data_IF_964913811122
#
_entry.id   IF_964913811122
#
_cell.length_a   1.000
_cell.length_b   1.000
_cell.length_c   1.000
_cell.angle_alpha   90.00
_cell.angle_beta   90.00
_cell.angle_gamma   90.00
#
_symmetry.space_group_name_H-M   'P 1'
#
loop_
_entity.id
_entity.type
_entity.pdbx_description
1 polymer ?
#
# COMPACT_ATOMS: atom_id res chain seq x y z
N UNK A 1 -2.31 -5.64 -6.18
CA UNK A 1 -1.53 -4.30 -5.97
C UNK A 1 -1.47 -4.88 -4.57
N UNK A 2 -0.49 -4.24 -4.03
CA UNK A 2 -0.08 -3.65 -2.26
C UNK A 2 -0.45 -2.52 -1.63
N UNK A 3 -0.57 -2.57 -0.68
CA UNK A 3 -0.93 -1.24 -0.16
C UNK A 3 -0.22 -1.05 1.61
N UNK A 4 0.15 -0.22 1.86
CA UNK A 4 0.67 -0.32 3.64
C UNK A 4 1.49 0.43 3.75
N UNK A 5 2.56 -0.38 4.70
CA UNK A 5 3.91 0.38 5.12
C UNK A 5 4.97 0.29 4.07
N UNK A 6 6.12 1.04 3.51
CA UNK A 6 6.78 0.62 3.10
C UNK A 6 7.55 -0.72 3.55
N UNK A 7 8.22 -0.99 2.24
CA UNK A 7 9.31 -2.55 2.11
C UNK A 7 10.76 -2.63 2.21
N UNK A 8 11.32 -1.67 2.86
CA UNK A 8 12.59 -1.30 2.69
C UNK A 8 13.67 -2.05 2.26
N UNK A 9 14.68 -2.18 1.77
CA UNK A 9 15.82 -3.05 1.23
C UNK A 9 16.63 -3.89 2.44
N UNK A 10 16.60 -5.45 2.87
CA UNK A 10 16.40 -5.93 1.59
C UNK A 10 14.77 -6.88 1.95
N UNK A 11 13.57 -6.34 2.18
CA UNK A 11 12.37 -6.97 2.64
C UNK A 11 11.37 -7.37 1.55
N UNK A 12 11.67 -8.52 0.90
CA UNK A 12 11.52 -9.02 -0.28
C UNK A 12 10.29 -10.17 -0.23
N UNK A 13 10.17 -10.42 1.39
CA UNK A 13 9.19 -11.09 1.62
C UNK A 13 7.76 -11.33 1.11
N UNK A 14 7.34 -10.69 1.01
CA UNK A 14 5.72 -10.35 0.82
C UNK A 14 6.01 -10.73 -0.94
N UNK A 15 6.57 -9.71 -1.42
CA UNK A 15 6.50 -9.92 -3.24
C UNK A 15 6.48 -10.89 -4.06
N UNK A 16 7.91 -11.80 -2.83
CA UNK A 16 8.50 -13.11 -3.84
C UNK A 16 7.44 -13.87 -3.06
N UNK A 17 6.85 -14.29 -2.22
CA UNK A 17 5.24 -14.77 -1.76
C UNK A 17 4.40 -14.86 -3.01
N UNK A 18 3.87 -13.85 -3.02
CA UNK A 18 2.55 -13.22 -3.86
C UNK A 18 3.38 -13.85 -5.58
N UNK A 19 4.62 -13.52 -5.82
CA UNK A 19 5.05 -14.12 -7.05
C UNK A 19 5.05 -15.77 -7.15
N UNK A 20 5.28 -16.20 -6.32
CA UNK A 20 6.13 -17.83 -6.23
C UNK A 20 4.41 -18.52 -6.16
N UNK A 21 3.37 -17.89 -5.43
CA UNK A 21 1.94 -18.28 -5.59
C UNK A 21 0.92 -18.19 -7.21
N UNK A 22 2.05 -17.58 -7.84
CA UNK A 22 1.50 -17.17 -9.12
C UNK A 22 0.68 -16.31 -9.55
N UNK A 23 0.81 -15.31 -9.05
CA UNK A 23 0.11 -13.52 -9.09
C UNK A 23 1.65 -12.82 -9.56
N UNK A 24 0.76 -11.40 -9.76
CA UNK A 24 1.80 -10.83 -10.37
C UNK A 24 1.35 -9.46 -9.24
N UNK A 25 2.59 -8.42 -8.47
CA UNK A 25 2.22 -7.00 -8.21
C UNK A 25 2.36 -6.06 -9.15
N UNK A 26 1.26 -5.82 -9.74
CA UNK A 26 0.96 -4.75 -10.22
C UNK A 26 1.06 -3.57 -10.15
N UNK A 27 1.18 -3.15 -9.10
CA UNK A 27 1.78 -1.95 -8.03
C UNK A 27 1.26 -1.14 -6.80
N UNK A 28 2.39 -1.01 -5.86
CA UNK A 28 2.93 -0.65 -4.60
C UNK A 28 2.35 1.11 -4.11
N UNK A 29 1.14 0.87 -3.24
CA UNK A 29 0.49 2.40 -2.40
C UNK A 29 1.29 2.12 -1.56
N UNK A 30 2.30 2.39 -1.11
CA UNK A 30 3.60 2.41 -0.53
C UNK A 30 4.43 3.53 -0.05
N UNK A 31 5.20 4.09 0.60
CA UNK A 31 6.42 5.24 0.65
C UNK A 31 7.65 4.59 0.09
N UNK A 32 7.60 3.42 -0.66
CA UNK A 32 8.66 2.80 -1.48
C UNK A 32 8.24 2.69 -2.86
N UNK A 33 6.92 2.62 -3.37
CA UNK A 33 6.74 2.72 -4.47
C UNK A 33 5.58 4.32 -4.24
N UNK A 34 4.70 3.91 -5.22
CA UNK A 34 3.53 5.37 -4.76
C UNK A 34 3.73 6.54 -4.37
N UNK A 35 3.44 6.57 -3.07
CA UNK A 35 3.94 7.57 -2.28
C UNK A 35 4.51 8.29 -1.98
N UNK A 36 5.99 8.35 -2.84
CA UNK A 36 7.32 8.33 -3.27
C UNK A 36 7.29 9.00 -4.24
N UNK A 37 6.80 9.10 -5.36
CA UNK A 37 6.54 9.74 -6.73
C UNK A 37 5.78 10.30 -7.38
N UNK A 38 4.63 10.04 -6.34
CA UNK A 38 3.41 10.73 -7.36
C UNK A 38 2.95 12.20 -7.22
N UNK A 39 3.71 12.57 -6.03
CA UNK A 39 3.60 14.14 -5.74
C UNK A 39 4.96 15.31 -6.37
N UNK A 40 5.02 15.90 -7.33
CA UNK A 40 6.37 16.68 -7.85
C UNK A 40 6.17 18.01 -7.22
N UNK A 41 7.34 18.22 -7.11
CA UNK A 41 7.37 19.80 -6.59
C UNK A 41 6.90 21.23 -7.49
N UNK A 42 5.87 21.74 -7.37
CA UNK A 42 5.84 23.21 -8.28
C UNK A 42 6.83 23.73 -8.94
N UNK A 43 7.25 24.22 -9.57
CA UNK A 43 8.27 25.26 -9.89
C UNK A 43 7.76 27.10 -9.08
N UNK A 44 8.78 27.66 -9.09
CA UNK A 44 8.49 28.63 -8.49
C UNK A 44 9.77 29.96 -8.67
N UNK A 45 9.54 31.11 -9.11
CA UNK A 45 10.69 31.94 -9.35
C UNK A 45 11.33 32.52 -8.16
N UNK A 46 11.32 32.45 -7.37
CA UNK A 46 11.77 32.98 -6.19
C UNK A 46 12.18 31.85 -5.08
N UNK A 47 13.16 32.09 -4.11
CA UNK A 47 13.15 31.94 -2.81
C UNK A 47 12.41 31.09 -2.23
N UNK A 48 11.57 32.05 -1.24
CA UNK A 48 10.59 32.39 -0.61
C UNK A 48 9.56 30.80 -1.07
N UNK A 49 9.14 31.55 -2.54
CA UNK A 49 7.76 30.21 -3.33
C UNK A 49 8.48 29.05 -3.30
N UNK A 50 9.73 29.06 -3.28
CA UNK A 50 10.37 27.66 -3.80
C UNK A 50 10.19 27.11 -2.57
N UNK A 51 10.59 27.24 -1.65
CA UNK A 51 11.05 26.79 -0.07
C UNK A 51 9.36 26.12 0.01
N UNK A 52 8.75 27.20 0.13
CA UNK A 52 7.25 27.14 0.50
C UNK A 52 6.50 25.53 -0.54
N UNK A 53 6.93 25.61 -1.83
CA UNK A 53 5.93 24.52 -2.65
C UNK A 53 6.99 22.86 -1.83
N UNK A 54 8.31 23.25 -1.54
CA UNK A 54 9.17 22.45 -1.64
C UNK A 54 8.31 21.56 -0.12
N UNK A 55 7.70 22.61 1.26
CA UNK A 55 7.35 22.21 2.21
C UNK A 55 6.18 21.72 1.68
N UNK A 56 4.99 22.13 1.21
CA UNK A 56 4.13 21.70 0.32
C UNK A 56 4.69 20.11 0.18
N UNK A 57 4.91 19.97 -0.72
CA UNK A 57 5.13 18.94 -1.58
C UNK A 57 4.72 17.42 -0.59
N UNK A 58 5.23 17.28 0.67
CA UNK A 58 5.34 16.20 1.61
C UNK A 58 4.03 15.94 2.31
N UNK A 59 3.78 17.11 2.94
CA UNK A 59 2.24 17.38 3.00
C UNK A 59 1.02 16.53 1.78
N UNK A 60 1.37 16.93 0.94
CA UNK A 60 0.27 15.68 -0.36
C UNK A 60 0.55 14.51 0.17
N UNK A 61 1.65 13.70 0.90
CA UNK A 61 1.70 12.65 0.87
C UNK A 61 0.78 11.83 2.46
N UNK A 62 -0.45 10.72 1.70
CA UNK A 62 -1.35 10.71 2.47
C UNK A 62 -0.84 9.58 3.39
N UNK A 63 -0.02 9.36 4.10
CA UNK A 63 0.16 8.51 5.30
C UNK A 63 -0.37 8.41 6.63
N UNK A 64 -0.81 6.86 7.30
CA UNK A 64 -1.66 7.20 7.88
C UNK A 64 -0.91 7.83 9.27
N UNK A 65 -0.52 8.59 9.42
CA UNK A 65 -0.02 9.50 10.33
C UNK A 65 -0.94 10.34 10.87
N UNK A 66 -1.55 11.30 9.76
CA UNK A 66 -2.19 11.86 9.79
C UNK A 66 -3.43 11.60 10.09
N UNK A 67 -4.54 12.42 10.43
CA UNK A 67 -5.89 11.87 10.87
C UNK A 67 -6.83 13.50 10.31
N UNK A 68 -8.03 13.24 9.47
CA UNK A 68 -8.44 11.99 8.78
C UNK A 68 -7.49 11.88 7.64
N UNK A 69 -7.39 10.79 7.35
CA UNK A 69 -6.73 10.09 5.97
C UNK A 69 -7.40 9.69 4.63
N UNK A 70 -8.70 10.10 4.59
CA UNK A 70 -9.72 9.75 3.79
C UNK A 70 -8.70 9.89 2.37
N UNK A 71 -7.89 10.34 1.75
CA UNK A 71 -6.93 10.71 0.62
C UNK A 71 -6.97 9.58 0.09
N UNK A 72 -5.60 8.75 1.27
CA UNK A 72 -5.51 7.22 1.17
C UNK A 72 -6.34 6.86 0.05
N UNK A 73 -7.25 6.61 1.28
CA UNK A 73 -8.84 5.54 0.59
C UNK A 73 -8.98 5.86 -0.67
N UNK A 74 -8.59 6.84 -1.01
CA UNK A 74 -9.00 7.58 -2.66
C UNK A 74 -8.01 6.88 -3.94
N UNK A 75 -6.87 7.02 -3.23
CA UNK A 75 -5.49 6.84 -3.88
C UNK A 75 -5.09 5.24 -4.09
N UNK A 76 -5.48 4.49 -2.95
CA UNK A 76 -6.00 2.87 -2.99
C UNK A 76 -7.04 2.56 -3.93
N UNK A 77 -8.11 3.37 -4.34
CA UNK A 77 -8.90 2.60 -5.05
C UNK A 77 -9.05 3.46 -6.07
N UNK A 78 -8.25 4.65 -6.65
CA UNK A 78 -7.81 4.86 -8.00
C UNK A 78 -6.46 3.85 -8.68
N UNK A 79 -5.92 3.95 -7.85
CA UNK A 79 -4.67 2.92 -8.31
C UNK A 79 -5.33 0.89 -8.21
N UNK A 80 -5.80 0.84 -7.79
CA UNK A 80 -6.49 -0.89 -8.01
C UNK A 80 -7.34 -0.40 -9.18
N UNK A 81 -7.94 0.43 -9.53
CA UNK A 81 -9.20 0.81 -11.13
C UNK A 81 -8.07 0.83 -11.95
N UNK A 82 -6.83 2.18 -12.14
CA UNK A 82 -6.24 2.54 -13.16
C UNK A 82 -5.37 1.28 -13.59
N UNK A 83 -4.84 0.26 -12.60
CA UNK A 83 -3.91 -0.98 -12.51
C UNK A 83 -4.46 -2.13 -12.69
N UNK A 84 -5.69 -2.00 -12.84
CA UNK A 84 -6.92 -2.88 -12.92
C UNK A 84 -6.62 -4.67 -12.05
N UNK A 85 -6.22 -4.18 -10.72
CA UNK A 85 -5.96 -4.96 -9.80
C UNK A 85 -7.01 -6.07 -9.53
N UNK A 86 -6.59 -7.26 -9.71
CA UNK A 86 -7.63 -8.35 -9.57
C UNK A 86 -7.83 -8.00 -7.48
N UNK A 87 -6.99 -8.00 -7.21
CA UNK A 87 -7.13 -7.85 -5.66
C UNK A 87 -6.18 -6.81 -5.24
N UNK A 88 -6.44 -6.19 -3.52
CA UNK A 88 -5.67 -5.59 -2.89
C UNK A 88 -4.75 -6.49 -1.67
N UNK A 89 -3.75 -6.33 -1.29
CA UNK A 89 -3.16 -6.98 -0.25
C UNK A 89 -2.75 -5.72 0.52
N UNK A 90 -3.33 -5.75 1.62
CA UNK A 90 -2.82 -4.55 2.91
C UNK A 90 -1.77 -4.76 4.09
N UNK A 91 -0.56 -4.83 3.51
CA UNK A 91 0.62 -5.55 4.32
C UNK A 91 1.37 -4.61 5.05
N UNK A 92 1.17 -4.62 6.43
CA UNK A 92 1.69 -3.97 7.52
C UNK A 92 2.71 -4.60 7.99
N UNK A 93 3.95 -3.92 8.38
CA UNK A 93 4.71 -4.58 9.27
C UNK A 93 4.38 -4.45 10.91
N UNK A 94 4.57 -5.46 11.51
CA UNK A 94 4.49 -5.83 13.09
C UNK A 94 4.15 -4.57 13.94
N UNK A 95 3.01 -4.43 14.33
CA UNK A 95 3.04 -3.18 15.82
C UNK A 95 3.32 -1.44 14.75
N UNK A 96 2.91 -1.19 13.22
CA UNK A 96 2.92 -0.16 12.96
C UNK A 96 1.47 -0.11 12.89
N UNK A 97 1.27 0.47 14.44
CA UNK A 97 -0.43 1.17 15.02
C UNK A 97 -0.67 1.96 13.68
N UNK A 98 -0.50 2.67 13.09
CA UNK A 98 -1.34 4.11 12.78
C UNK A 98 -2.32 3.27 10.96
N UNK A 99 -1.18 2.29 10.70
CA UNK A 99 -1.66 1.35 9.31
C UNK A 99 -2.24 0.25 10.00
N UNK A 100 -1.99 0.06 10.95
CA UNK A 100 -2.78 -1.20 11.70
C UNK A 100 -4.31 -0.49 12.26
N UNK A 101 -4.26 0.61 12.36
CA UNK A 101 -5.89 1.17 12.86
C UNK A 101 -6.48 1.62 11.60
N UNK A 102 -5.78 2.33 10.72
CA UNK A 102 -6.43 2.41 9.46
C UNK A 102 -6.98 1.46 8.56
N UNK A 103 -6.06 0.96 8.14
CA UNK A 103 -6.96 -0.58 7.83
C UNK A 103 -7.64 -1.17 7.84
N UNK A 104 -8.82 -0.99 9.21
CA UNK A 104 -10.41 -1.20 8.98
C UNK A 104 -11.30 -0.23 7.88
N UNK A 105 -10.62 0.65 7.93
CA UNK A 105 -11.44 1.70 7.29
C UNK A 105 -10.97 1.76 5.29
N UNK A 106 -9.81 0.84 5.13
CA UNK A 106 -9.29 0.56 3.71
C UNK A 106 -10.16 -1.13 3.76
N UNK A 107 -10.50 -1.59 4.37
CA UNK A 107 -10.86 -2.89 4.15
C UNK A 107 -12.22 -2.54 4.06
N UNK A 108 -12.58 -1.86 4.52
CA UNK A 108 -14.28 -1.31 4.75
C UNK A 108 -14.46 -0.95 3.32
N UNK A 109 -13.70 -0.22 2.35
CA UNK A 109 -13.92 0.93 1.29
C UNK A 109 -13.75 -0.18 -0.08
N UNK A 110 -12.68 -0.98 0.05
CA UNK A 110 -12.43 -2.10 -0.91
C UNK A 110 -13.57 -3.16 -0.48
N UNK A 111 -14.19 -3.48 0.40
CA UNK A 111 -15.47 -4.47 0.48
C UNK A 111 -16.63 -3.53 -0.35
N UNK A 112 -17.24 -2.20 0.05
CA UNK A 112 -17.71 -1.21 -0.22
C UNK A 112 -17.43 -1.15 -2.25
N UNK A 113 -16.59 -1.48 -2.98
CA UNK A 113 -16.12 -1.50 -3.86
C UNK A 113 -16.27 -2.97 -4.62
N UNK A 114 -16.41 -3.97 -3.92
CA UNK A 114 -16.05 -5.49 -4.38
C UNK A 114 -15.02 -5.77 -4.83
N UNK A 115 -13.64 -4.91 -4.47
CA UNK A 115 -12.39 -5.73 -4.26
C UNK A 115 -11.98 -6.28 -3.45
N UNK A 116 -11.39 -7.77 -4.07
CA UNK A 116 -11.39 -8.70 -3.41
C UNK A 116 -9.93 -8.00 -2.39
N UNK A 117 -10.24 -7.93 -1.11
CA UNK A 117 -9.17 -7.78 -0.32
C UNK A 117 -8.68 -9.16 0.57
N UNK A 118 -7.23 -8.70 0.67
CA UNK A 118 -6.34 -9.42 2.19
C UNK A 118 -5.32 -8.65 3.16
N UNK A 119 -5.82 -8.76 4.83
CA UNK A 119 -4.80 -8.52 5.60
C UNK A 119 -3.80 -9.29 5.98
N UNK A 120 -2.29 -8.97 5.52
CA UNK A 120 -1.29 -9.38 6.03
C UNK A 120 -0.52 -8.46 7.11
N UNK A 121 -0.34 -9.23 8.25
CA UNK A 121 0.74 -8.29 9.09
C UNK A 121 1.94 -9.22 9.33
N UNK A 122 3.52 -8.61 9.38
CA UNK A 122 4.32 -9.77 9.74
C UNK A 122 6.07 -8.55 10.20
N UNK A 123 6.80 -9.51 10.35
CA UNK A 123 8.33 -9.05 10.45
C UNK A 123 9.21 -9.27 9.41
N UNK A 124 10.62 -9.27 9.59
CA UNK A 124 11.32 -9.30 8.80
C UNK A 124 12.21 -10.90 9.18
N UNK A 125 11.29 -11.33 9.86
CA UNK A 125 12.18 -12.84 10.25
C UNK A 125 11.42 -13.88 9.31
N UNK A 126 11.77 -14.97 8.61
CA UNK A 126 11.31 -16.28 8.18
C UNK A 126 10.26 -17.41 8.42
N UNK A 127 10.06 -16.67 9.76
CA UNK A 127 9.73 -18.19 10.41
C UNK A 127 7.90 -18.65 10.06
N UNK A 128 7.06 -17.30 9.61
CA UNK A 128 5.75 -17.11 8.82
C UNK A 128 5.29 -16.91 7.73
N UNK A 129 6.60 -17.60 6.97
CA UNK A 129 6.92 -17.56 5.51
C UNK A 129 5.66 -18.81 4.79
N UNK A 130 5.69 -19.40 5.65
CA UNK A 130 4.65 -21.03 5.13
C UNK A 130 3.18 -20.20 5.47
N UNK A 131 2.81 -19.90 6.11
CA UNK A 131 1.35 -19.46 6.83
C UNK A 131 1.00 -18.06 6.17
N UNK A 132 1.76 -16.89 5.61
CA UNK A 132 1.58 -15.90 5.01
C UNK A 132 1.55 -16.61 3.13
N UNK A 133 2.01 -17.74 2.70
CA UNK A 133 2.15 -18.37 1.38
C UNK A 133 0.70 -18.98 1.32
N UNK A 134 0.40 -19.85 2.60
CA UNK A 134 -1.30 -20.63 2.44
C UNK A 134 -2.88 -19.46 2.05
N UNK A 135 -2.33 -18.28 3.43
CA UNK A 135 -3.14 -16.97 3.09
C UNK A 135 -3.10 -16.48 1.79
N UNK A 136 -2.47 -16.10 0.86
CA UNK A 136 -2.17 -15.64 -0.22
C UNK A 136 -2.49 -16.39 -1.29
N UNK A 137 -2.19 -18.00 -0.98
CA UNK A 137 -2.75 -18.61 -2.64
C UNK A 137 -4.21 -18.87 -2.36
N UNK A 138 -4.85 -18.97 -0.85
CA UNK A 138 -5.77 -19.01 -0.64
C UNK A 138 -6.72 -17.84 -1.64
N UNK A 139 -6.56 -16.65 -1.22
CA UNK A 139 -7.08 -15.30 -2.05
C UNK A 139 -6.98 -15.06 -3.44
N UNK A 140 -5.23 -16.39 -4.00
CA UNK A 140 -5.08 -16.08 -5.68
C UNK A 140 -6.83 -17.44 -5.89
N UNK A 141 -7.09 -18.42 -5.46
CA UNK A 141 -7.87 -19.35 -5.54
C UNK A 141 -9.18 -18.75 -5.45
N UNK A 142 -9.33 -17.97 -4.62
CA UNK A 142 -10.72 -17.31 -4.47
C UNK A 142 -10.97 -15.98 -5.86
N UNK A 143 -10.00 -15.67 -6.35
CA UNK A 143 -10.60 -14.80 -7.40
C UNK A 143 -10.39 -15.68 -8.75
N UNK A 144 -10.25 -16.76 -8.79
CA UNK A 144 -9.72 -17.16 -9.89
C UNK A 144 -11.04 -18.36 -10.26
N UNK A 145 -11.65 -18.15 -9.07
CA UNK A 145 -12.92 -19.48 -9.13
C UNK A 145 -14.17 -18.69 -9.86
#
# INVERSE_FOLDING_TARGET
>A
MVTGTPQPLPAWKLHALIEQAGAVVVGEETCTGERYYKDMTEPAENLDDMLSNIAKRPLKVNCACFTPNQGRLEDISNMAKSLKADAVIDFNLQFCQPYGVEGYFVSKEMEKQGIPFLRLESDFSEEDQGQLLTRIEALIEMIRA
#
